data_IF_860588939652
#
_entry.id   IF_860588939652
#
_cell.length_a   1.000
_cell.length_b   1.000
_cell.length_c   1.000
_cell.angle_alpha   90.00
_cell.angle_beta   90.00
_cell.angle_gamma   90.00
#
_symmetry.space_group_name_H-M   'P 1'
#
loop_
_entity.id
_entity.type
_entity.pdbx_description
1 polymer ?
#
# COMPACT_ATOMS: atom_id res chain seq x y z
N UNK A 1 -8.01 30.61 0.38
CA UNK A 1 -8.79 29.34 -0.08
C UNK A 1 -7.94 28.37 0.18
N UNK A 2 -8.83 27.31 0.29
CA UNK A 2 -8.01 26.15 0.63
C UNK A 2 -7.59 25.51 -0.28
N UNK A 3 -6.74 24.97 -0.83
CA UNK A 3 -6.17 24.36 -1.91
C UNK A 3 -7.21 22.92 -2.36
N UNK A 4 -7.80 23.51 -3.67
CA UNK A 4 -9.00 22.71 -4.48
C UNK A 4 -8.50 21.90 -5.29
N UNK A 5 -8.32 20.50 -5.65
CA UNK A 5 -7.87 19.38 -6.11
C UNK A 5 -6.83 18.28 -5.64
N UNK A 6 -6.82 17.19 -6.28
CA UNK A 6 -5.93 16.15 -6.14
C UNK A 6 -4.66 17.24 -6.60
N UNK A 7 -3.62 17.28 -5.36
CA UNK A 7 -2.16 17.15 -5.56
C UNK A 7 -1.32 15.87 -5.66
N UNK A 8 -1.52 15.75 -7.07
CA UNK A 8 -1.01 14.28 -8.09
C UNK A 8 0.63 13.99 -7.38
N UNK A 9 1.24 15.13 -6.98
CA UNK A 9 3.01 14.46 -6.64
C UNK A 9 2.31 14.44 -4.86
N UNK A 10 2.01 15.57 -4.24
CA UNK A 10 1.94 14.72 -3.02
C UNK A 10 0.80 13.21 -2.56
N UNK A 11 -0.01 13.14 -3.50
CA UNK A 11 -0.57 11.99 -3.43
C UNK A 11 0.53 10.74 -3.98
N UNK A 12 0.93 10.68 -4.47
CA UNK A 12 1.74 9.83 -5.32
C UNK A 12 2.83 9.55 -4.13
N UNK A 13 3.63 10.45 -3.44
CA UNK A 13 4.27 10.54 -2.27
C UNK A 13 3.92 9.77 -1.33
N UNK A 14 2.13 10.05 -1.05
CA UNK A 14 1.76 9.29 0.07
C UNK A 14 1.29 7.97 -0.20
N UNK A 15 1.11 7.69 -1.38
CA UNK A 15 0.76 5.86 -1.75
C UNK A 15 2.26 5.60 -1.94
N UNK A 16 2.70 5.89 -2.55
CA UNK A 16 4.54 5.21 -2.69
C UNK A 16 4.95 4.90 -0.88
N UNK A 17 4.48 5.66 -0.46
CA UNK A 17 5.01 5.89 1.28
C UNK A 17 4.78 4.86 1.89
N UNK A 18 3.60 4.79 1.77
CA UNK A 18 2.36 3.36 1.70
C UNK A 18 3.10 2.17 2.01
N UNK A 19 2.87 1.62 0.56
CA UNK A 19 3.78 0.64 -0.50
C UNK A 19 5.12 0.26 0.90
N UNK A 20 6.23 1.31 0.82
CA UNK A 20 7.80 1.06 0.95
C UNK A 20 7.76 0.87 2.51
N UNK A 21 6.80 1.39 3.67
CA UNK A 21 6.39 1.47 4.96
C UNK A 21 6.63 -0.22 5.26
N UNK A 22 5.26 -0.81 4.32
CA UNK A 22 5.39 -2.05 4.76
C UNK A 22 6.18 -3.17 3.86
N UNK A 23 6.88 -2.57 2.50
CA UNK A 23 8.04 -3.31 2.28
C UNK A 23 8.90 -3.77 2.87
N UNK A 24 9.25 -2.94 3.33
CA UNK A 24 10.72 -2.94 4.70
C UNK A 24 10.42 -3.85 6.18
N UNK A 25 9.11 -4.76 6.58
CA UNK A 25 8.63 -5.50 7.05
C UNK A 25 9.57 -6.67 7.45
N UNK A 26 10.66 -6.84 7.69
CA UNK A 26 11.66 -8.28 8.22
C UNK A 26 10.34 -9.40 8.21
N UNK A 27 10.79 -10.42 7.51
CA UNK A 27 10.85 -11.90 8.01
C UNK A 27 11.21 -12.07 9.81
N UNK A 28 10.71 -13.13 10.12
CA UNK A 28 11.53 -13.39 11.45
C UNK A 28 12.24 -14.84 10.61
N UNK A 29 13.80 -15.34 11.76
CA UNK A 29 13.90 -16.12 11.19
C UNK A 29 13.65 -17.26 11.92
N UNK A 30 13.33 -18.17 10.72
CA UNK A 30 13.21 -19.70 11.09
C UNK A 30 14.11 -20.21 12.30
N UNK A 31 13.65 -20.83 13.65
CA UNK A 31 14.06 -21.51 14.87
C UNK A 31 13.67 -22.79 14.38
N UNK A 32 14.39 -23.44 14.60
CA UNK A 32 14.31 -25.07 14.63
C UNK A 32 15.31 -25.74 15.65
N UNK A 33 14.75 -26.70 16.74
CA UNK A 33 14.66 -27.17 18.05
C UNK A 33 15.61 -28.80 17.85
N UNK A 34 16.12 -29.05 17.56
CA UNK A 34 16.74 -30.72 17.62
C UNK A 34 16.86 -31.39 18.77
N UNK A 35 16.81 -30.71 20.13
CA UNK A 35 17.26 -31.73 21.31
C UNK A 35 16.18 -31.55 21.72
N UNK A 36 14.82 -31.82 21.31
CA UNK A 36 13.25 -31.21 21.81
C UNK A 36 12.25 -31.62 21.60
N UNK A 37 11.35 -32.97 21.87
CA UNK A 37 10.41 -32.89 21.12
C UNK A 37 9.03 -32.18 22.32
N UNK A 38 9.01 -31.97 22.94
CA UNK A 38 8.17 -30.84 23.57
C UNK A 38 7.27 -29.60 22.32
N UNK A 39 6.23 -30.12 22.56
CA UNK A 39 5.44 -29.39 21.82
C UNK A 39 5.31 -27.63 21.31
N UNK A 40 5.99 -27.46 23.08
CA UNK A 40 5.75 -25.71 22.66
C UNK A 40 6.78 -24.94 22.06
N UNK A 41 8.13 -25.88 21.73
CA UNK A 41 9.21 -25.90 20.76
C UNK A 41 9.45 -26.41 19.12
N UNK A 42 8.28 -27.56 19.08
CA UNK A 42 8.19 -27.85 18.14
C UNK A 42 7.26 -26.83 17.31
N UNK A 43 6.39 -26.77 17.75
CA UNK A 43 5.26 -26.12 17.01
C UNK A 43 5.68 -24.10 16.90
N UNK A 44 6.73 -23.70 17.54
CA UNK A 44 6.90 -22.33 17.20
C UNK A 44 7.70 -22.28 16.39
N UNK A 45 8.17 -23.40 15.02
CA UNK A 45 8.47 -23.04 14.05
C UNK A 45 7.55 -22.64 12.94
N UNK A 46 6.19 -23.50 12.95
CA UNK A 46 5.03 -23.82 12.59
C UNK A 46 4.45 -22.26 12.89
N UNK A 47 4.89 -21.50 13.83
CA UNK A 47 4.01 -20.03 14.25
C UNK A 47 4.98 -19.18 13.10
N UNK A 48 6.27 -19.18 13.82
CA UNK A 48 6.82 -18.46 12.45
C UNK A 48 6.41 -18.55 11.07
N UNK A 49 6.49 -19.70 10.55
CA UNK A 49 6.06 -19.65 9.62
C UNK A 49 4.87 -18.85 8.76
N UNK A 50 3.46 -19.06 10.10
CA UNK A 50 2.44 -18.73 9.72
C UNK A 50 2.83 -16.99 9.55
N UNK A 51 3.23 -16.59 10.82
CA UNK A 51 3.93 -15.25 10.71
C UNK A 51 4.25 -14.50 9.38
N UNK A 52 5.59 -15.00 9.41
CA UNK A 52 6.15 -14.88 7.68
C UNK A 52 5.41 -14.66 6.42
N UNK A 53 3.92 -15.71 6.32
CA UNK A 53 3.12 -15.76 5.50
C UNK A 53 2.37 -14.41 5.52
N UNK A 54 1.86 -13.96 6.74
CA UNK A 54 0.89 -13.18 7.05
C UNK A 54 1.68 -11.83 6.65
N UNK A 55 2.92 -11.43 6.85
CA UNK A 55 4.12 -10.22 6.08
C UNK A 55 3.90 -10.28 4.58
N UNK A 56 4.24 -11.37 4.53
CA UNK A 56 4.10 -11.69 2.35
C UNK A 56 2.68 -11.28 2.08
N UNK A 57 1.62 -11.75 2.88
CA UNK A 57 0.34 -11.49 2.20
C UNK A 57 0.15 -9.70 2.36
N UNK A 58 0.27 -9.00 3.67
CA UNK A 58 0.40 -7.61 3.77
C UNK A 58 1.53 -6.80 3.47
N UNK A 59 2.30 -7.09 2.57
CA UNK A 59 3.28 -6.32 1.89
C UNK A 59 2.36 -6.52 0.27
N UNK A 60 1.88 -7.57 -0.13
CA UNK A 60 0.96 -7.70 -1.54
C UNK A 60 0.33 -6.94 -1.42
N UNK A 61 -0.73 -6.85 -0.58
CA UNK A 61 -2.18 -6.30 -0.38
C UNK A 61 -1.97 -4.99 -0.29
N UNK A 62 -0.99 -4.58 0.48
CA UNK A 62 -0.75 -3.08 0.40
C UNK A 62 -0.21 -2.33 -0.79
N UNK A 63 0.60 -2.86 -1.46
CA UNK A 63 1.25 -2.85 -2.40
C UNK A 63 0.08 -2.80 -3.64
N UNK A 64 -0.14 -3.08 -4.01
CA UNK A 64 -1.59 -3.14 -4.73
C UNK A 64 -2.69 -2.49 -3.97
N UNK A 65 -3.06 -1.90 -3.14
CA UNK A 65 -4.03 -1.46 -2.37
C UNK A 65 -3.29 0.25 -3.02
N UNK A 66 -2.07 0.69 -2.38
CA UNK A 66 -1.79 2.19 -2.72
C UNK A 66 -1.36 1.97 -4.15
N UNK A 67 -1.16 1.31 -5.34
CA UNK A 67 -1.29 1.38 -6.55
C UNK A 67 -2.51 1.62 -7.43
N UNK A 68 -3.73 1.24 -6.53
CA UNK A 68 -5.08 1.65 -6.86
C UNK A 68 -5.57 2.64 -6.48
N UNK A 69 -5.16 3.40 -5.05
CA UNK A 69 -5.21 4.76 -4.50
C UNK A 69 -4.60 5.87 -5.48
N UNK A 70 -3.23 5.54 -6.20
CA UNK A 70 -2.80 6.57 -7.18
C UNK A 70 -3.39 6.76 -8.16
N UNK A 71 -4.27 5.23 -8.84
CA UNK A 71 -4.80 5.34 -9.86
C UNK A 71 -5.97 6.28 -9.89
N UNK A 72 -6.83 6.00 -8.68
CA UNK A 72 -7.93 7.08 -8.34
C UNK A 72 -7.80 8.56 -8.48
N UNK A 73 -6.58 8.83 -7.44
CA UNK A 73 -6.27 10.40 -7.78
C UNK A 73 -5.76 10.62 -8.76
N UNK A 74 -4.49 9.98 -9.63
CA UNK A 74 -4.46 10.41 -11.10
C UNK A 74 -5.98 10.72 -11.63
N UNK A 75 -7.10 9.88 -12.29
CA UNK A 75 -8.65 9.73 -12.59
C UNK A 75 -8.98 10.98 -11.95
N UNK A 76 -9.28 11.34 -11.01
CA UNK A 76 -9.89 12.30 -10.42
C UNK A 76 -9.25 13.23 -11.36
N UNK A 77 -7.92 13.99 -10.93
CA UNK A 77 -7.29 14.97 -11.28
C UNK A 77 -7.04 15.19 -12.82
N UNK A 78 -7.51 14.02 -13.94
CA UNK A 78 -7.40 14.19 -15.16
C UNK A 78 -9.07 14.71 -14.97
N UNK A 79 -9.97 14.39 -14.49
CA UNK A 79 -11.29 14.66 -14.24
C UNK A 79 -11.55 15.96 -14.16
N UNK A 80 -11.12 16.50 -13.31
CA UNK A 80 -10.94 17.89 -12.58
C UNK A 80 -10.46 18.84 -14.31
N UNK A 81 -9.70 18.35 -14.85
CA UNK A 81 -8.80 19.16 -15.39
C UNK A 81 -9.79 18.79 -17.12
N UNK A 82 -10.21 17.59 -17.12
CA UNK A 82 -10.90 18.02 -18.46
C UNK A 82 -12.29 18.72 -18.20
N UNK A 83 -13.41 19.01 -17.03
CA UNK A 83 -14.38 19.27 -16.47
C UNK A 83 -14.00 20.99 -16.59
N UNK A 84 -12.24 21.46 -16.21
CA UNK A 84 -12.16 22.82 -16.21
C UNK A 84 -12.06 23.15 -17.15
N UNK A 85 -11.53 22.41 -18.88
CA UNK A 85 -11.79 22.95 -20.08
C UNK A 85 -12.98 23.03 -20.62
N UNK A 86 -14.11 22.14 -20.01
CA UNK A 86 -15.39 22.23 -20.71
C UNK A 86 -16.76 23.44 -20.37
N UNK A 87 -16.17 23.83 -19.00
CA UNK A 87 -16.69 24.84 -18.03
C UNK A 87 -16.17 26.73 -18.61
N UNK A 88 -14.82 26.12 -18.98
CA UNK A 88 -14.32 27.70 -19.50
C UNK A 88 -14.76 27.77 -21.29
N UNK A 89 -14.67 26.73 -22.13
CA UNK A 89 -15.81 26.64 -22.98
C UNK A 89 -16.92 27.44 -23.43
N UNK A 90 -17.91 26.76 -22.57
CA UNK A 90 -19.37 26.97 -22.19
C UNK A 90 -19.72 28.67 -21.72
N UNK A 91 -18.12 29.38 -21.04
CA UNK A 91 -18.22 30.50 -20.49
C UNK A 91 -18.34 31.55 -21.36
N UNK A 92 -17.60 31.57 -22.16
CA UNK A 92 -16.94 31.77 -23.37
C UNK A 92 -17.89 32.81 -24.34
N UNK A 93 -18.94 33.38 -23.93
CA UNK A 93 -20.11 33.29 -24.74
C UNK A 93 -20.84 35.18 -24.03
#
# INVERSE_FOLDING_TARGET
MAKTGVDLEEWKSLTDGVSSSTSNISKIKSLTFTETTLKPFTEFSSIIDKFNKSIKKLKTYTKTDAEKMYKAGKNKSDDDSNEAKNTRSKGGK
#
